data_IF_803162716735
#
_entry.id   IF_803162716735
#
_cell.length_a   1.000
_cell.length_b   1.000
_cell.length_c   1.000
_cell.angle_alpha   90.00
_cell.angle_beta   90.00
_cell.angle_gamma   90.00
#
_symmetry.space_group_name_H-M   'P 1'
#
loop_
_entity.id
_entity.type
_entity.pdbx_description
1 polymer ?
#
# COMPACT_ATOMS: atom_id res chain seq x y z
N UNK A 1 -6.56 14.10 11.00
CA UNK A 1 -5.92 13.07 11.79
C UNK A 1 -5.92 11.92 11.37
N UNK A 2 -3.86 12.02 11.62
CA UNK A 2 -3.93 10.20 11.07
C UNK A 2 -4.32 9.48 12.21
N UNK A 3 -5.47 8.57 11.92
CA UNK A 3 -6.51 7.86 13.37
C UNK A 3 -5.39 7.45 14.04
N UNK A 4 -6.02 6.87 15.15
CA UNK A 4 -5.30 5.43 16.31
C UNK A 4 -4.83 4.59 15.75
N UNK A 5 -5.14 4.24 14.24
CA UNK A 5 -4.69 2.69 13.84
C UNK A 5 -2.85 2.78 13.65
N UNK A 6 -2.80 3.75 13.39
CA UNK A 6 -1.47 4.02 12.96
C UNK A 6 -0.34 4.46 13.79
N UNK A 7 -0.76 4.26 15.49
CA UNK A 7 0.56 4.76 16.41
C UNK A 7 1.29 3.28 17.06
N UNK A 8 1.20 2.72 16.28
CA UNK A 8 2.24 1.24 16.36
C UNK A 8 3.58 1.41 15.05
N UNK A 9 3.11 2.10 14.17
CA UNK A 9 4.33 1.76 12.73
C UNK A 9 5.15 2.99 13.46
N UNK A 10 6.09 3.01 13.01
CA UNK A 10 7.91 3.10 12.96
C UNK A 10 8.29 4.45 12.35
N UNK A 11 6.67 5.44 12.42
CA UNK A 11 6.56 6.63 11.50
C UNK A 11 7.58 8.01 11.78
N UNK A 12 8.34 8.26 10.93
CA UNK A 12 9.03 9.31 11.42
C UNK A 12 8.52 11.10 10.24
N UNK A 13 7.57 11.46 11.02
CA UNK A 13 7.12 13.12 10.28
C UNK A 13 8.07 14.26 10.19
N UNK A 14 7.88 14.63 9.30
CA UNK A 14 8.70 16.13 9.13
C UNK A 14 7.36 17.12 8.71
N UNK A 15 7.32 17.98 9.04
CA UNK A 15 6.46 19.58 8.59
C UNK A 15 6.97 19.48 6.79
N UNK A 16 6.41 19.81 6.47
CA UNK A 16 6.47 20.42 5.15
C UNK A 16 5.46 20.05 3.73
N UNK A 17 5.70 20.58 2.54
CA UNK A 17 4.78 20.57 1.72
C UNK A 17 5.18 20.16 0.20
N UNK A 18 5.08 18.95 -0.58
CA UNK A 18 5.33 18.40 -1.50
C UNK A 18 4.65 18.46 -2.68
N UNK A 19 5.21 19.53 -3.83
CA UNK A 19 4.67 20.20 -4.90
C UNK A 19 4.26 18.68 -5.96
N UNK A 20 3.78 18.95 -7.15
CA UNK A 20 3.26 17.75 -7.50
C UNK A 20 4.63 17.39 -8.42
N UNK A 21 5.07 18.47 -8.82
CA UNK A 21 6.04 18.18 -10.02
C UNK A 21 7.57 17.11 -9.00
N UNK A 22 7.65 17.00 -7.94
CA UNK A 22 8.61 16.38 -7.03
C UNK A 22 8.16 14.89 -7.55
N UNK A 23 7.18 14.73 -7.55
CA UNK A 23 6.63 13.35 -7.42
C UNK A 23 7.26 12.86 -9.03
N UNK A 24 7.59 13.14 -10.38
CA UNK A 24 8.40 12.80 -11.04
C UNK A 24 9.40 12.33 -10.85
N UNK A 25 10.43 12.78 -10.21
CA UNK A 25 11.78 12.30 -10.09
C UNK A 25 12.37 11.77 -8.75
N UNK A 26 11.39 11.97 -7.74
CA UNK A 26 11.37 11.05 -6.46
C UNK A 26 11.41 9.68 -6.57
N UNK A 27 12.38 9.00 -5.56
CA UNK A 27 12.46 7.68 -6.06
C UNK A 27 12.46 6.74 -4.70
N UNK A 28 11.94 5.94 -4.61
CA UNK A 28 11.67 5.06 -3.63
C UNK A 28 10.28 5.28 -2.98
N UNK A 29 9.37 5.36 -3.58
CA UNK A 29 8.15 5.12 -3.08
C UNK A 29 7.08 4.62 -3.52
N UNK A 30 5.94 3.84 -3.49
CA UNK A 30 5.53 2.35 -3.41
C UNK A 30 3.61 2.93 -3.35
N UNK A 31 3.58 4.55 -2.83
CA UNK A 31 2.18 4.63 -2.76
C UNK A 31 2.46 6.24 -2.62
N UNK A 32 1.47 7.21 -2.90
CA UNK A 32 1.48 8.50 -2.49
C UNK A 32 -0.21 8.78 -1.67
N UNK A 33 -0.59 9.31 -0.80
CA UNK A 33 -1.40 9.51 0.09
C UNK A 33 -1.45 10.80 0.08
N UNK A 34 -2.86 11.37 -0.43
CA UNK A 34 -3.00 12.78 -0.59
C UNK A 34 -4.77 12.75 -0.25
N UNK A 35 -5.19 13.70 0.97
CA UNK A 35 -6.67 13.78 1.04
C UNK A 35 -6.93 15.39 0.47
N UNK A 36 -7.56 15.13 -1.23
CA UNK A 36 -8.04 16.15 -1.87
C UNK A 36 -8.71 15.35 -2.68
N UNK A 37 -9.75 16.48 -3.61
CA UNK A 37 -10.94 15.80 -3.68
C UNK A 37 -11.21 16.39 -5.40
N UNK A 38 -11.30 15.65 -6.16
CA UNK A 38 -11.75 16.21 -7.76
C UNK A 38 -10.61 16.33 -8.19
N UNK A 39 -11.04 17.52 -8.86
CA UNK A 39 -9.78 18.04 -9.81
C UNK A 39 -8.61 18.88 -9.42
N UNK A 40 -8.85 19.00 -7.95
CA UNK A 40 -7.58 19.50 -7.07
C UNK A 40 -6.65 18.16 -6.93
N UNK A 41 -6.86 17.21 -7.65
CA UNK A 41 -5.35 16.00 -7.84
C UNK A 41 -4.87 15.50 -8.68
N UNK A 42 -5.68 16.76 -9.78
CA UNK A 42 -5.31 16.19 -11.23
C UNK A 42 -3.42 16.59 -11.56
N UNK A 43 -3.16 17.96 -11.07
CA UNK A 43 -1.34 17.57 -11.08
C UNK A 43 -0.52 16.58 -10.04
N UNK A 44 -0.90 16.13 -9.38
CA UNK A 44 -0.55 14.43 -8.76
C UNK A 44 -0.83 13.79 -9.52
N UNK A 45 -2.09 12.98 -10.02
CA UNK A 45 -1.98 12.27 -11.21
C UNK A 45 -1.21 12.23 -12.59
N UNK A 46 -1.27 13.50 -12.90
CA UNK A 46 -0.73 13.83 -14.12
C UNK A 46 0.62 13.56 -13.74
N UNK A 47 1.67 14.10 -12.66
CA UNK A 47 3.25 14.27 -11.87
C UNK A 47 3.58 12.23 -11.82
N UNK A 48 2.60 11.35 -11.46
CA UNK A 48 2.72 10.52 -10.90
C UNK A 48 2.63 9.39 -12.43
N UNK A 49 1.36 9.65 -13.70
CA UNK A 49 1.54 9.46 -14.97
C UNK A 49 2.77 9.30 -15.50
N UNK A 50 3.56 10.64 -15.23
CA UNK A 50 4.81 10.83 -16.07
C UNK A 50 6.21 10.21 -15.77
N UNK A 51 6.16 9.35 -14.75
CA UNK A 51 7.14 8.03 -14.28
C UNK A 51 6.84 7.13 -14.42
N UNK A 52 8.53 6.42 -15.19
CA UNK A 52 8.97 5.94 -15.78
C UNK A 52 8.68 4.29 -14.82
N UNK A 53 8.08 3.20 -15.32
CA UNK A 53 8.58 2.13 -14.12
C UNK A 53 6.56 1.61 -13.89
N UNK A 54 7.07 1.61 -12.25
CA UNK A 54 6.27 1.08 -11.76
C UNK A 54 4.41 1.83 -11.58
N UNK A 55 3.64 1.88 -11.98
CA UNK A 55 2.44 2.36 -11.78
C UNK A 55 2.48 2.69 -10.02
N UNK A 56 2.80 3.82 -9.12
CA UNK A 56 2.32 4.59 -8.22
C UNK A 56 1.30 4.94 -7.88
N UNK A 57 0.33 4.13 -7.37
CA UNK A 57 -1.27 4.30 -6.47
C UNK A 57 -1.22 5.96 -5.73
N UNK A 58 -2.08 6.42 -6.08
CA UNK A 58 -2.63 7.41 -5.30
C UNK A 58 -4.28 7.57 -4.97
N UNK A 59 -3.55 7.35 -3.23
CA UNK A 59 -4.75 7.24 -2.55
C UNK A 59 -5.30 8.60 -2.08
N UNK A 60 -6.35 8.60 -1.86
CA UNK A 60 -7.36 9.99 -1.77
C UNK A 60 -8.23 9.94 -0.69
N UNK A 61 -8.99 8.81 -0.10
CA UNK A 61 -9.38 8.75 0.85
C UNK A 61 -8.47 8.62 2.52
N UNK A 62 -9.35 8.46 3.27
CA UNK A 62 -8.80 8.04 4.62
C UNK A 62 -9.15 6.62 5.11
N UNK A 63 -9.85 6.23 4.49
CA UNK A 63 -10.13 4.69 4.42
C UNK A 63 -8.90 3.91 3.91
N UNK A 64 -8.68 4.54 2.42
CA UNK A 64 -7.29 3.66 1.89
C UNK A 64 -6.51 3.57 2.49
N UNK A 65 -6.56 3.34 3.79
CA UNK A 65 -4.98 3.04 4.64
C UNK A 65 -4.47 1.64 4.38
N UNK A 66 -5.38 1.06 4.59
CA UNK A 66 -5.04 -0.48 4.41
C UNK A 66 -4.71 -0.85 2.63
N UNK A 67 -4.66 0.11 2.06
CA UNK A 67 -3.96 -0.74 0.76
C UNK A 67 -2.18 -0.03 0.84
N UNK A 68 -1.98 0.68 2.41
CA UNK A 68 -0.41 0.55 2.40
C UNK A 68 0.55 -0.78 2.78
N UNK A 69 -0.03 -1.62 2.74
CA UNK A 69 0.65 -2.72 3.14
C UNK A 69 0.89 -3.75 1.94
N UNK A 70 2.27 -4.32 2.27
CA UNK A 70 2.54 -5.32 1.08
C UNK A 70 1.88 -6.40 1.60
N UNK A 71 1.31 -7.14 0.75
CA UNK A 71 0.53 -8.44 0.79
C UNK A 71 1.60 -9.23 0.37
N UNK A 72 1.68 -10.57 1.33
CA UNK A 72 2.44 -11.52 0.66
C UNK A 72 1.92 -13.13 0.32
N UNK A 73 1.23 -13.19 -0.49
CA UNK A 73 0.38 -14.58 -0.54
C UNK A 73 1.66 -15.57 -0.29
N UNK A 74 1.18 -17.12 0.20
CA UNK A 74 1.91 -18.22 0.48
C UNK A 74 0.87 -19.18 0.29
N UNK A 75 1.13 -20.35 -0.70
CA UNK A 75 0.24 -21.28 -0.85
C UNK A 75 1.49 -22.71 -0.53
N UNK A 76 0.75 -23.57 0.80
CA UNK A 76 1.32 -24.27 1.44
C UNK A 76 0.98 -25.83 1.21
N UNK A 77 1.84 -26.49 0.33
CA UNK A 77 1.37 -28.00 0.20
C UNK A 77 1.25 -28.71 1.40
N UNK A 78 0.05 -28.75 2.08
CA UNK A 78 0.17 -29.63 3.49
C UNK A 78 -0.01 -31.08 3.23
N UNK A 79 0.19 -31.08 1.86
CA UNK A 79 -0.28 -33.09 1.71
C UNK A 79 0.99 -33.82 0.85
N UNK A 80 1.81 -32.29 0.88
CA UNK A 80 3.78 -33.20 0.50
C UNK A 80 4.13 -33.78 1.14
N UNK A 81 4.10 -34.49 2.35
CA UNK A 81 4.31 -35.48 3.40
C UNK A 81 3.69 -37.05 3.05
N UNK A 82 2.44 -36.69 1.89
CA UNK A 82 2.15 -38.03 1.71
C UNK A 82 0.86 -38.05 2.35
N UNK A 83 0.37 -37.36 3.33
CA UNK A 83 -1.01 -37.74 3.71
C UNK A 83 -1.66 -36.56 4.29
N UNK A 84 -3.23 -36.04 4.62
CA UNK A 84 -3.54 -35.15 5.08
C UNK A 84 -3.78 -35.30 6.70
N UNK A 85 -3.21 -35.02 7.82
CA UNK A 85 -3.14 -34.89 8.77
C UNK A 85 -4.40 -34.59 9.31
N UNK A 86 -5.48 -33.30 8.48
CA UNK A 86 -6.45 -33.05 9.24
C UNK A 86 -7.92 -34.13 8.88
N UNK A 87 -7.51 -34.87 7.98
CA UNK A 87 -8.46 -35.71 6.95
C UNK A 87 -8.38 -36.87 8.35
N UNK A 88 -7.05 -37.15 8.30
CA UNK A 88 -6.76 -39.06 9.15
C UNK A 88 -7.43 -38.48 10.59
N UNK A 89 -7.37 -37.38 11.08
CA UNK A 89 -8.23 -36.69 12.40
C UNK A 89 -9.62 -36.91 12.38
N UNK A 90 -10.43 -36.33 11.20
CA UNK A 90 -11.59 -36.57 11.37
C UNK A 90 -12.16 -37.99 11.00
N UNK A 91 -11.28 -38.55 10.79
CA UNK A 91 -12.16 -40.21 10.41
C UNK A 91 -11.73 -41.03 11.90
N UNK A 92 -11.32 -40.40 13.23
CA UNK A 92 -10.89 -40.85 14.08
C UNK A 92 -11.89 -40.83 15.29
#
# INVERSE_FOLDING_TARGET
ELSETLADWPLETCSGTVAAEVLKSVQGINAVCLWRAGSDLRPWRTALAEREGVIVPLLSDPGDGDQLVLERHVCVDTTASGGNTTLLVQTA
#
